data_IF_329731581047
#
_entry.id   IF_329731581047
#
_cell.length_a   1.000
_cell.length_b   1.000
_cell.length_c   1.000
_cell.angle_alpha   90.00
_cell.angle_beta   90.00
_cell.angle_gamma   90.00
#
_symmetry.space_group_name_H-M   'P 1'
#
loop_
_entity.id
_entity.type
_entity.pdbx_description
1 polymer ?
#
# COMPACT_ATOMS: atom_id res chain seq x y z
N UNK A 1 -6.42 -1.04 14.60
CA UNK A 1 -6.14 0.31 16.16
C UNK A 1 -5.70 -0.98 17.42
N UNK A 2 -4.88 -0.22 18.38
CA UNK A 2 -3.92 -1.22 19.63
C UNK A 2 -5.50 -1.50 20.29
N UNK A 3 -5.42 -2.36 20.75
CA UNK A 3 -6.52 -2.46 21.64
C UNK A 3 -6.22 -2.23 23.57
N UNK A 4 -5.32 -1.59 23.85
CA UNK A 4 -5.04 -1.19 24.56
C UNK A 4 -6.15 0.06 25.32
N UNK A 5 -6.38 0.44 25.99
CA UNK A 5 -7.19 1.35 26.16
C UNK A 5 -6.63 3.27 25.74
N UNK A 6 -7.48 3.99 25.21
CA UNK A 6 -7.13 4.99 24.75
C UNK A 6 -5.60 5.08 23.98
N UNK A 7 -5.36 3.80 23.15
CA UNK A 7 -3.89 3.71 22.18
C UNK A 7 -4.74 4.22 20.93
N UNK A 8 -4.00 5.34 20.42
CA UNK A 8 -4.32 5.62 18.93
C UNK A 8 -3.25 4.86 17.93
N UNK A 9 -2.00 4.01 18.66
CA UNK A 9 -1.25 3.77 17.65
C UNK A 9 -0.96 2.47 16.93
N UNK A 10 -0.77 2.53 15.65
CA UNK A 10 -0.75 1.19 15.25
C UNK A 10 -0.61 0.18 15.15
N UNK A 11 -1.33 -1.09 15.03
CA UNK A 11 -1.27 -2.21 15.57
C UNK A 11 0.05 -2.92 15.28
N UNK A 12 1.04 -3.80 15.72
CA UNK A 12 1.90 -4.56 14.82
C UNK A 12 2.02 -5.89 15.11
N UNK A 13 1.41 -6.77 16.03
CA UNK A 13 1.30 -7.97 15.99
C UNK A 13 0.27 -8.24 17.69
N UNK A 14 -0.67 -9.48 17.20
CA UNK A 14 -1.76 -9.53 18.55
C UNK A 14 -2.50 -8.19 18.67
N UNK A 15 -3.05 -7.73 18.00
CA UNK A 15 -3.94 -6.03 18.14
C UNK A 15 -3.22 -5.42 18.94
N UNK A 16 -1.52 -5.52 19.42
CA UNK A 16 -0.98 -4.58 20.18
C UNK A 16 0.02 -3.51 19.78
N UNK A 17 0.18 -2.32 19.90
CA UNK A 17 1.31 -1.72 19.46
C UNK A 17 2.71 -2.26 19.96
N UNK A 18 4.14 -1.30 19.47
CA UNK A 18 4.93 -1.95 19.91
C UNK A 18 4.99 -1.85 21.60
N UNK A 19 4.39 -0.72 21.88
CA UNK A 19 4.62 -0.51 23.08
C UNK A 19 3.84 -1.21 24.70
N UNK A 20 2.36 -1.45 23.86
CA UNK A 20 1.62 -2.15 25.14
C UNK A 20 1.48 -3.75 23.98
N UNK A 21 3.08 -4.41 24.57
CA UNK A 21 2.95 -5.91 24.09
C UNK A 21 2.89 -6.09 22.25
N UNK A 22 3.11 -5.54 21.78
CA UNK A 22 2.97 -5.83 20.15
C UNK A 22 4.21 -6.64 19.60
N UNK A 23 5.66 -6.07 20.97
CA UNK A 23 7.40 -6.52 20.83
C UNK A 23 6.91 -7.11 22.37
N UNK A 24 8.59 -8.33 21.99
CA UNK A 24 8.70 -8.74 23.01
C UNK A 24 9.51 -8.08 23.70
N UNK A 25 9.30 -8.04 25.08
CA UNK A 25 10.42 -7.42 25.94
C UNK A 25 11.76 -8.65 26.46
N UNK A 26 12.88 -8.03 26.93
CA UNK A 26 14.03 -8.69 27.45
C UNK A 26 13.64 -9.62 28.38
N UNK A 27 14.33 -11.30 28.75
CA UNK A 27 13.54 -11.85 29.75
C UNK A 27 14.15 -11.56 30.67
N UNK A 28 15.61 -10.69 30.71
CA UNK A 28 16.73 -10.54 31.89
C UNK A 28 15.99 -9.97 33.00
N UNK A 29 16.30 -10.35 34.05
CA UNK A 29 15.66 -9.69 35.67
C UNK A 29 15.51 -8.05 35.45
N UNK A 30 14.13 -7.89 35.49
CA UNK A 30 14.25 -5.85 35.99
C UNK A 30 14.65 -4.88 34.05
N UNK A 31 15.07 -5.79 33.13
CA UNK A 31 15.42 -5.13 31.79
C UNK A 31 13.72 -4.92 31.14
N UNK A 32 13.62 -3.41 30.88
CA UNK A 32 12.63 -2.85 30.10
C UNK A 32 12.71 -2.90 28.75
N UNK A 33 14.01 -3.24 28.14
CA UNK A 33 14.29 -3.06 26.79
C UNK A 33 13.34 -4.00 25.86
N UNK A 34 13.30 -4.02 24.64
CA UNK A 34 12.92 -5.10 23.55
C UNK A 34 13.52 -6.14 23.50
N UNK A 35 13.45 -7.33 23.24
CA UNK A 35 14.24 -8.30 23.11
C UNK A 35 14.71 -8.11 21.36
N UNK A 36 15.72 -8.74 20.70
CA UNK A 36 15.91 -8.87 19.57
C UNK A 36 16.44 -10.28 19.24
N UNK A 37 15.36 -10.43 18.26
CA UNK A 37 15.58 -12.14 18.02
C UNK A 37 15.99 -13.48 18.98
N UNK A 38 14.39 -14.03 19.51
CA UNK A 38 14.62 -14.41 20.42
C UNK A 38 14.14 -14.25 21.91
N UNK A 39 14.98 -14.36 22.89
CA UNK A 39 14.40 -13.89 24.39
C UNK A 39 15.18 -12.43 24.70
N UNK A 40 16.44 -12.26 24.55
CA UNK A 40 16.64 -11.17 25.16
C UNK A 40 17.03 -9.75 24.06
N UNK A 41 17.50 -8.74 24.63
CA UNK A 41 17.78 -7.28 24.09
C UNK A 41 19.28 -7.76 23.97
N UNK A 42 19.68 -6.60 22.71
CA UNK A 42 21.22 -6.74 22.32
C UNK A 42 22.30 -6.69 23.61
N UNK A 43 22.04 -6.02 24.79
CA UNK A 43 22.50 -5.88 25.98
C UNK A 43 22.64 -6.85 26.58
N UNK A 44 21.67 -7.92 26.99
CA UNK A 44 21.30 -9.20 27.64
C UNK A 44 21.43 -10.57 26.73
N UNK A 45 21.99 -10.09 25.35
CA UNK A 45 22.41 -11.71 24.64
C UNK A 45 21.29 -12.29 23.67
N UNK A 46 20.67 -10.54 23.03
CA UNK A 46 19.72 -10.64 22.06
C UNK A 46 20.83 -10.63 20.80
N UNK A 47 20.37 -11.54 19.77
CA UNK A 47 21.16 -11.24 18.37
C UNK A 47 20.49 -10.58 17.83
N UNK A 48 20.58 -9.43 16.96
CA UNK A 48 20.03 -9.00 15.37
C UNK A 48 20.94 -9.40 14.45
N UNK A 49 20.10 -10.82 14.24
CA UNK A 49 20.34 -11.31 12.78
C UNK A 49 20.19 -10.17 11.41
N UNK A 50 21.54 -9.64 11.27
CA UNK A 50 21.66 -8.75 10.11
C UNK A 50 21.70 -9.84 8.91
N UNK A 51 20.25 -9.83 7.76
CA UNK A 51 20.81 -10.62 6.53
C UNK A 51 21.18 -9.58 5.46
N UNK A 52 22.07 -10.27 5.09
CA UNK A 52 23.41 -9.75 4.11
C UNK A 52 22.69 -10.10 2.50
N UNK A 53 22.79 -9.13 1.49
CA UNK A 53 22.60 -9.26 0.61
C UNK A 53 23.50 -10.70 -0.26
N UNK A 54 22.47 -11.40 -1.31
CA UNK A 54 22.91 -12.57 -1.98
C UNK A 54 23.83 -12.43 -2.60
N UNK A 55 23.92 -11.62 -3.19
CA UNK A 55 24.86 -10.99 -4.51
C UNK A 55 26.61 -11.57 -4.19
N UNK A 56 27.23 -12.04 -4.51
CA UNK A 56 28.91 -12.33 -4.27
C UNK A 56 29.56 -10.75 -3.85
N UNK A 57 30.48 -10.73 -2.54
CA UNK A 57 30.82 -9.44 -2.71
C UNK A 57 30.29 -8.68 -2.07
N UNK A 58 28.87 -8.18 -1.47
CA UNK A 58 27.79 -7.65 -1.20
C UNK A 58 27.42 -7.79 -0.09
N UNK A 59 28.18 -6.71 1.02
CA UNK A 59 28.54 -6.36 2.47
C UNK A 59 26.71 -5.76 2.80
N UNK A 60 25.58 -5.33 1.74
CA UNK A 60 24.93 -4.74 2.21
C UNK A 60 23.84 -5.38 2.56
N UNK A 61 23.36 -4.81 3.17
CA UNK A 61 21.66 -5.50 4.02
C UNK A 61 20.67 -5.37 3.07
N UNK A 62 20.23 -6.96 3.12
CA UNK A 62 19.41 -7.58 2.25
C UNK A 62 17.49 -7.06 3.38
N UNK A 63 16.74 -6.60 2.17
CA UNK A 63 15.58 -6.05 2.61
C UNK A 63 14.50 -7.13 1.73
N UNK A 64 14.18 -6.73 0.33
CA UNK A 64 13.33 -8.10 -0.24
C UNK A 64 13.87 -8.65 -1.13
N UNK A 65 13.82 -10.00 -1.05
CA UNK A 65 14.42 -11.14 -1.88
C UNK A 65 15.68 -11.51 -1.98
N UNK A 66 16.03 -11.28 -0.38
CA UNK A 66 17.87 -11.81 0.00
C UNK A 66 18.25 -10.24 -0.33
N UNK A 67 18.05 -9.38 -1.15
CA UNK A 67 19.23 -7.97 -1.86
C UNK A 67 18.82 -7.50 -1.64
N UNK A 68 20.19 -6.76 -1.20
CA UNK A 68 20.26 -5.02 -1.07
C UNK A 68 19.13 -4.13 -1.97
N UNK A 69 18.87 -3.10 -1.56
CA UNK A 69 18.17 -1.72 -2.52
C UNK A 69 18.79 -1.94 -4.05
N UNK A 70 19.99 -1.81 -4.09
CA UNK A 70 20.98 -1.49 -5.52
C UNK A 70 20.66 -3.24 -5.85
N UNK A 71 20.69 -4.00 -5.55
CA UNK A 71 20.41 -5.49 -5.94
C UNK A 71 18.85 -6.34 -6.62
N UNK A 72 17.65 -5.24 -6.07
CA UNK A 72 16.88 -5.35 -6.48
C UNK A 72 16.02 -6.09 -5.33
N UNK A 73 16.41 -5.45 -4.32
CA UNK A 73 15.60 -5.67 -2.71
C UNK A 73 14.79 -4.48 -2.50
N UNK A 74 14.19 -3.72 -3.29
CA UNK A 74 13.33 -2.30 -3.30
C UNK A 74 12.28 -2.91 -4.24
N UNK A 75 11.18 -2.16 -4.06
CA UNK A 75 9.63 -2.34 -4.68
C UNK A 75 10.03 -1.41 -5.82
N UNK A 76 10.14 -1.02 -7.35
CA UNK A 76 9.81 -0.07 -7.88
C UNK A 76 8.14 0.73 -7.65
N UNK A 77 8.37 1.52 -8.26
CA UNK A 77 6.90 2.22 -8.52
C UNK A 77 6.51 1.73 -9.18
N UNK A 78 4.33 1.39 -9.09
CA UNK A 78 3.51 0.86 -10.29
C UNK A 78 2.86 1.53 -11.14
N UNK A 79 2.98 2.79 -10.95
CA UNK A 79 3.13 3.80 -12.52
C UNK A 79 4.60 3.34 -13.60
N UNK A 80 3.69 3.10 -14.54
CA UNK A 80 4.53 2.41 -15.74
C UNK A 80 5.62 3.37 -16.75
N UNK A 81 6.80 2.92 -16.52
CA UNK A 81 8.04 3.55 -17.18
C UNK A 81 8.63 4.61 -15.74
N UNK A 82 8.30 4.12 -14.80
CA UNK A 82 8.65 4.34 -13.74
C UNK A 82 9.85 3.76 -12.89
N UNK A 83 11.25 4.26 -13.15
CA UNK A 83 12.32 3.82 -12.51
C UNK A 83 12.93 4.18 -11.17
N UNK A 84 11.82 4.48 -10.70
CA UNK A 84 11.76 5.36 -9.34
C UNK A 84 11.39 3.94 -7.83
N UNK A 85 12.08 4.12 -6.44
CA UNK A 85 11.70 2.67 -5.68
C UNK A 85 10.17 3.48 -5.34
N UNK A 86 9.40 2.74 -4.94
CA UNK A 86 8.51 2.69 -4.31
C UNK A 86 8.28 3.11 -3.03
N UNK A 87 7.85 4.24 -1.83
CA UNK A 87 7.85 4.54 -0.59
C UNK A 87 7.12 3.89 -0.06
N UNK A 88 5.78 3.46 -0.64
CA UNK A 88 4.50 2.91 -0.11
C UNK A 88 2.93 3.32 -0.83
N UNK A 89 1.99 1.92 -0.65
CA UNK A 89 0.97 1.84 -1.76
C UNK A 89 1.63 1.56 -3.06
N UNK A 90 3.12 0.92 -3.04
CA UNK A 90 3.73 0.77 -4.19
C UNK A 90 3.50 1.94 -5.30
N UNK A 91 3.60 2.89 -4.68
CA UNK A 91 3.95 4.61 -5.19
C UNK A 91 5.57 5.34 -4.83
N UNK A 92 6.48 5.47 -5.64
CA UNK A 92 7.58 6.74 -5.21
C UNK A 92 6.59 7.98 -4.99
N UNK A 93 7.74 8.66 -4.74
CA UNK A 93 7.11 10.13 -4.00
C UNK A 93 6.70 10.97 -4.72
N UNK A 94 7.00 11.00 -6.45
CA UNK A 94 6.47 11.77 -7.32
C UNK A 94 4.87 11.50 -7.79
N UNK A 95 4.88 10.04 -7.71
CA UNK A 95 3.43 9.45 -7.71
C UNK A 95 2.65 9.36 -6.53
N UNK A 96 3.17 9.72 -5.32
CA UNK A 96 2.00 9.58 -3.89
C UNK A 96 1.01 10.30 -4.63
N UNK A 97 1.31 11.85 -5.14
CA UNK A 97 0.19 12.54 -5.64
C UNK A 97 -0.49 12.43 -6.04
N UNK A 98 -0.64 11.42 -7.28
CA UNK A 98 -1.08 11.28 -8.82
C UNK A 98 -2.34 10.41 -8.39
N UNK A 99 -3.34 11.06 -7.99
CA UNK A 99 -4.77 9.82 -8.22
C UNK A 99 -5.18 9.57 -7.45
N UNK A 100 -5.48 9.16 -6.39
CA UNK A 100 -6.32 8.13 -5.56
C UNK A 100 -8.06 8.67 -6.53
N UNK A 101 -8.00 8.45 -7.68
CA UNK A 101 -9.04 8.28 -8.42
C UNK A 101 -9.17 7.24 -9.80
N UNK A 102 -9.10 6.37 -8.90
CA UNK A 102 -10.22 4.94 -9.84
C UNK A 102 -11.37 5.23 -9.34
N UNK A 103 -11.97 5.32 -10.73
CA UNK A 103 -13.61 5.34 -10.34
C UNK A 103 -13.92 4.37 -10.27
N UNK A 104 -14.66 4.01 -8.77
CA UNK A 104 -16.30 3.30 -8.70
C UNK A 104 -17.00 3.38 -8.13
N UNK A 105 -17.59 4.62 -8.74
CA UNK A 105 -18.80 5.12 -8.04
C UNK A 105 -20.06 4.36 -9.39
N UNK A 106 -20.45 3.37 -9.29
CA UNK A 106 -21.42 2.95 -9.60
C UNK A 106 -21.72 1.52 -9.01
N UNK A 107 -22.33 1.64 -7.73
CA UNK A 107 -23.57 1.13 -7.32
C UNK A 107 -24.94 2.16 -6.83
N UNK A 108 -25.64 2.23 -7.70
CA UNK A 108 -26.81 3.03 -7.22
C UNK A 108 -27.44 2.34 -6.16
N UNK A 109 -27.73 3.43 -5.36
CA UNK A 109 -28.77 3.22 -4.35
C UNK A 109 -30.12 4.62 -4.81
N UNK A 110 -31.29 3.44 -5.21
CA UNK A 110 -32.72 4.41 -4.85
C UNK A 110 -32.41 5.34 -3.31
N UNK A 111 -32.50 6.68 -4.06
CA UNK A 111 -32.92 7.75 -2.65
C UNK A 111 -34.25 8.16 -3.48
N UNK A 112 -35.29 7.67 -2.80
CA UNK A 112 -36.36 8.35 -3.02
C UNK A 112 -37.05 9.82 -3.42
N UNK A 113 -37.17 10.23 -4.72
CA UNK A 113 -37.63 11.70 -4.97
C UNK A 113 -38.31 12.20 -3.42
N UNK A 114 -38.28 12.77 -3.08
CA UNK A 114 -38.69 14.22 -2.66
C UNK A 114 -37.76 15.22 -2.17
N UNK A 115 -37.93 16.38 -2.81
CA UNK A 115 -36.61 17.54 -2.35
C UNK A 115 -35.23 17.67 -2.01
N UNK A 116 -34.28 18.10 -3.28
CA UNK A 116 -33.56 18.54 -3.30
C UNK A 116 -33.78 20.06 -4.02
N UNK A 117 -33.26 21.09 -3.74
CA UNK A 117 -33.79 22.53 -4.18
C UNK A 117 -33.17 22.86 -5.50
N UNK A 118 -33.73 23.35 -6.38
CA UNK A 118 -33.82 24.09 -7.66
C UNK A 118 -32.39 24.90 -7.86
N UNK A 119 -31.96 25.11 -7.04
CA UNK A 119 -30.30 25.81 -6.36
C UNK A 119 -28.96 24.65 -7.59
N UNK A 120 -29.31 23.52 -7.08
CA UNK A 120 -28.31 22.89 -7.31
C UNK A 120 -28.08 22.42 -8.79
N UNK A 121 -29.39 22.31 -9.63
CA UNK A 121 -29.33 21.69 -10.59
C UNK A 121 -28.89 23.08 -12.13
N UNK A 122 -29.13 24.27 -11.40
CA UNK A 122 -28.54 25.63 -11.87
C UNK A 122 -27.02 25.34 -12.28
N UNK A 123 -26.46 24.76 -11.20
CA UNK A 123 -24.67 24.70 -10.70
C UNK A 123 -24.67 23.89 -11.97
N UNK A 124 -24.93 22.81 -12.08
CA UNK A 124 -24.46 21.37 -12.72
C UNK A 124 -24.66 21.81 -14.44
N UNK A 125 -25.25 22.57 -14.58
CA UNK A 125 -25.56 22.90 -16.33
C UNK A 125 -24.39 23.97 -16.59
N UNK A 126 -23.47 24.44 -16.29
CA UNK A 126 -22.74 25.38 -16.58
C UNK A 126 -21.76 24.20 -17.60
N UNK A 127 -21.56 25.15 -18.84
CA UNK A 127 -20.36 23.99 -19.46
C UNK A 127 -19.13 24.22 -19.35
N UNK A 128 -18.53 23.31 -19.25
CA UNK A 128 -16.95 23.17 -18.51
C UNK A 128 -16.37 22.84 -20.01
N UNK A 129 -15.11 23.56 -19.86
CA UNK A 129 -14.49 23.93 -21.74
C UNK A 129 -13.64 22.67 -21.40
N UNK A 130 -13.96 22.06 -23.04
CA UNK A 130 -13.18 20.91 -23.19
C UNK A 130 -11.99 21.17 -23.74
N UNK A 131 -10.62 20.34 -23.00
CA UNK A 131 -9.83 19.91 -23.27
C UNK A 131 -9.50 19.10 -24.02
N UNK A 132 -10.24 18.30 -24.90
CA UNK A 132 -9.64 17.44 -25.71
C UNK A 132 -8.44 16.57 -26.10
N UNK A 133 -8.08 15.14 -25.70
CA UNK A 133 -7.72 14.57 -26.89
C UNK A 133 -7.43 13.37 -26.37
N UNK A 134 -8.30 12.45 -26.45
CA UNK A 134 -7.94 11.38 -26.45
C UNK A 134 -7.90 10.14 -28.06
N UNK A 135 -6.47 9.74 -28.21
CA UNK A 135 -6.66 9.03 -29.62
C UNK A 135 -7.66 7.96 -29.56
N UNK A 136 -8.49 8.05 -30.77
CA UNK A 136 -9.06 7.02 -31.48
C UNK A 136 -7.74 5.89 -31.53
N UNK A 137 -8.60 4.66 -31.05
CA UNK A 137 -8.15 3.62 -31.61
C UNK A 137 -8.94 2.11 -31.36
N UNK A 138 -9.69 2.36 -32.91
CA UNK A 138 -10.36 1.56 -33.62
C UNK A 138 -9.98 0.02 -33.33
N UNK A 139 -11.01 -0.69 -32.43
CA UNK A 139 -11.15 -2.67 -32.35
C UNK A 139 -11.89 -2.92 -33.50
N UNK A 140 -11.53 -3.76 -34.33
CA UNK A 140 -12.98 -4.29 -35.25
C UNK A 140 -13.87 -5.12 -34.76
N UNK A 141 -14.77 -5.57 -34.62
CA UNK A 141 -15.89 -6.80 -34.39
C UNK A 141 -15.92 -7.54 -35.22
N UNK A 142 -15.87 -8.82 -34.69
CA UNK A 142 -16.51 -9.92 -35.40
C UNK A 142 -16.41 -10.59 -34.37
N UNK A 143 -17.48 -12.12 -34.23
CA UNK A 143 -18.69 -12.44 -34.51
C UNK A 143 -19.21 -13.54 -33.86
N UNK A 144 -20.00 -13.98 -33.39
CA UNK A 144 -20.55 -14.89 -32.74
C UNK A 144 -19.98 -16.03 -33.94
N UNK A 145 -20.09 -17.08 -33.34
CA UNK A 145 -20.18 -19.04 -33.93
C UNK A 145 -20.23 -19.65 -32.86
N UNK A 146 -21.50 -20.73 -32.95
CA UNK A 146 -21.73 -21.44 -31.94
C UNK A 146 -21.28 -22.55 -31.69
N UNK A 147 -21.17 -23.03 -30.88
CA UNK A 147 -20.51 -24.52 -30.59
C UNK A 147 -21.43 -25.52 -29.90
N UNK A 148 -22.11 -25.93 -30.71
CA UNK A 148 -23.53 -27.41 -30.13
C UNK A 148 -22.25 -28.16 -29.97
N UNK A 149 -23.08 -29.53 -28.72
CA UNK A 149 -22.79 -30.33 -27.99
C UNK A 149 -22.28 -31.57 -29.02
N UNK A 150 -21.29 -31.87 -28.93
CA UNK A 150 -21.61 -33.47 -28.87
C UNK A 150 -20.79 -34.28 -28.10
#
# INVERSE_FOLDING_TARGET
MCDFPDCRKQTVKRNRCAQHGGKRFCWFPNCIENARGGKFCIAHGGVATARLCDVAGCGKHAHLHKKCIRHGGGKHCSVAGCSLHARGRGLCRKHRTTESECVLSSDEQSVDEESLDESILAFLMQPTSPCDKVVDFDWPSTSLFEIEFI
#
